data_IF_691659593848
#
_entry.id   IF_691659593848
#
_cell.length_a   1.000
_cell.length_b   1.000
_cell.length_c   1.000
_cell.angle_alpha   90.00
_cell.angle_beta   90.00
_cell.angle_gamma   90.00
#
_symmetry.space_group_name_H-M   'P 1'
#
loop_
_entity.id
_entity.type
_entity.pdbx_description
1 polymer ?
#
# COMPACT_ATOMS: atom_id res chain seq x y z
N UNK A 1 -7.61 18.02 15.86
CA UNK A 1 -8.33 17.71 14.64
C UNK A 1 -7.22 16.55 13.36
N UNK A 2 -7.72 15.47 12.76
CA UNK A 2 -7.14 14.90 12.40
C UNK A 2 -8.19 15.06 10.77
N UNK A 3 -8.17 14.42 9.57
CA UNK A 3 -8.54 14.03 8.45
C UNK A 3 -7.97 12.82 7.88
N UNK A 4 -9.13 12.16 7.23
CA UNK A 4 -8.56 10.11 6.81
C UNK A 4 -9.32 10.64 5.30
N UNK A 5 -8.53 10.44 4.31
CA UNK A 5 -8.58 10.12 3.35
C UNK A 5 -9.04 8.67 3.04
N UNK A 6 -10.27 7.91 2.33
CA UNK A 6 -10.56 6.81 1.99
C UNK A 6 -9.85 6.49 0.73
N UNK A 7 -8.99 4.95 0.50
CA UNK A 7 -9.42 4.83 -0.90
C UNK A 7 -10.32 5.06 -1.82
N UNK A 8 -10.17 4.86 -3.02
CA UNK A 8 -11.38 4.90 -3.66
C UNK A 8 -12.27 3.48 -4.00
N UNK A 9 -13.20 3.94 -3.53
CA UNK A 9 -14.61 2.58 -3.37
C UNK A 9 -14.27 1.81 -1.72
N UNK A 10 -13.52 2.45 -1.03
CA UNK A 10 -13.19 2.20 -0.04
C UNK A 10 -13.31 2.76 1.69
N UNK A 11 -14.30 3.84 1.10
CA UNK A 11 -15.34 4.54 2.03
C UNK A 11 -15.91 4.12 3.75
N UNK A 12 -16.58 2.61 3.19
CA UNK A 12 -17.60 2.17 3.81
C UNK A 12 -16.15 1.13 4.80
N UNK A 13 -15.71 0.48 4.57
CA UNK A 13 -13.93 0.24 5.50
C UNK A 13 -13.42 1.04 6.51
N UNK A 14 -13.43 2.08 5.16
CA UNK A 14 -12.40 3.86 6.38
C UNK A 14 -13.35 4.18 7.84
N UNK A 15 -14.97 3.28 7.20
CA UNK A 15 -15.80 4.34 7.96
C UNK A 15 -16.10 3.47 8.99
N UNK A 16 -16.35 2.19 8.71
CA UNK A 16 -16.21 1.24 9.75
C UNK A 16 -14.77 0.97 10.87
N UNK A 17 -13.71 1.44 10.22
CA UNK A 17 -12.70 1.45 11.04
C UNK A 17 -12.52 2.51 12.49
N UNK A 18 -12.73 3.40 11.58
CA UNK A 18 -12.76 5.08 12.55
C UNK A 18 -13.63 5.35 13.33
N UNK A 19 -13.65 5.75 14.53
CA UNK A 19 -14.18 5.79 15.49
C UNK A 19 -14.53 7.35 15.68
N UNK A 20 -15.60 7.87 16.06
CA UNK A 20 -15.85 9.29 16.49
C UNK A 20 -15.33 10.55 15.33
N UNK A 21 -15.89 9.62 13.94
CA UNK A 21 -16.05 10.30 12.93
C UNK A 21 -17.09 11.11 12.19
N UNK A 22 -16.36 12.32 11.68
CA UNK A 22 -17.56 13.32 10.50
C UNK A 22 -16.59 13.01 9.39
N UNK A 23 -17.86 12.53 8.46
CA UNK A 23 -17.96 13.30 7.12
C UNK A 23 -18.11 14.51 6.71
N UNK A 24 -16.89 14.56 5.76
CA UNK A 24 -16.64 16.09 5.00
C UNK A 24 -17.34 16.11 3.95
N UNK A 25 -16.91 14.97 3.28
CA UNK A 25 -17.33 14.42 1.46
C UNK A 25 -17.37 12.57 2.13
N UNK A 26 -17.76 11.88 0.27
CA UNK A 26 -18.07 10.66 0.34
C UNK A 26 -16.80 9.72 1.02
N UNK A 27 -15.48 10.41 0.46
CA UNK A 27 -14.09 9.87 1.30
C UNK A 27 -13.67 10.15 1.96
N UNK A 28 -13.84 11.69 2.53
CA UNK A 28 -12.83 12.09 3.54
C UNK A 28 -13.81 12.27 5.10
N UNK A 29 -13.16 11.74 6.00
CA UNK A 29 -13.96 12.30 7.33
C UNK A 29 -12.94 12.60 7.99
N UNK A 30 -12.82 13.77 9.37
CA UNK A 30 -12.60 14.00 10.07
C UNK A 30 -12.49 13.35 11.74
N UNK A 31 -11.66 13.34 12.74
CA UNK A 31 -11.45 12.70 13.90
C UNK A 31 -10.66 13.54 15.07
N UNK A 32 -11.40 13.57 15.42
CA UNK A 32 -10.37 14.52 16.85
C UNK A 32 -9.51 13.40 17.58
N UNK A 33 -9.54 12.35 17.70
CA UNK A 33 -8.34 11.32 18.08
C UNK A 33 -7.43 10.62 16.66
N UNK A 34 -6.19 10.75 16.80
CA UNK A 34 -5.55 9.87 15.93
C UNK A 34 -5.61 8.56 15.93
N UNK A 35 -6.23 7.63 14.94
CA UNK A 35 -6.13 6.04 14.90
C UNK A 35 -5.68 5.97 13.51
N UNK A 36 -4.66 4.71 13.45
CA UNK A 36 -4.40 3.75 12.51
C UNK A 36 -5.40 3.06 11.88
N UNK A 37 -5.61 3.51 10.27
CA UNK A 37 -6.39 3.16 9.78
C UNK A 37 -6.37 2.38 8.56
N UNK A 38 -5.96 0.95 8.37
CA UNK A 38 -5.98 0.29 7.65
C UNK A 38 -6.35 0.72 5.88
N UNK A 39 -7.55 1.18 5.72
CA UNK A 39 -8.34 2.08 4.82
C UNK A 39 -8.07 3.33 4.55
N UNK A 40 -7.24 3.65 5.33
CA UNK A 40 -6.66 5.72 4.61
C UNK A 40 -6.17 5.35 4.13
N UNK A 41 -6.28 6.26 3.01
CA UNK A 41 -4.96 6.15 1.61
C UNK A 41 -3.99 7.61 2.31
N UNK A 42 -4.44 8.13 2.88
CA UNK A 42 -3.46 9.02 3.73
C UNK A 42 -4.54 10.11 4.23
N UNK A 43 -3.51 9.87 5.90
CA UNK A 43 -4.21 10.37 7.04
C UNK A 43 -3.17 12.13 7.13
N UNK A 44 -4.35 13.12 7.25
CA UNK A 44 -3.61 14.36 7.27
C UNK A 44 -3.61 14.92 8.80
N UNK A 45 -2.41 15.79 9.52
CA UNK A 45 -2.33 16.13 10.83
C UNK A 45 -1.87 17.11 10.83
N UNK A 46 -3.09 17.61 12.28
CA UNK A 46 -3.12 18.61 12.80
C UNK A 46 -3.47 19.70 11.51
N UNK A 47 -5.21 19.32 11.09
CA UNK A 47 -5.68 20.06 10.72
C UNK A 47 -6.19 21.09 11.20
N UNK A 48 -6.76 22.14 10.61
CA UNK A 48 -7.18 23.64 10.76
C UNK A 48 -8.07 23.93 9.67
N UNK A 49 -9.10 24.14 9.84
CA UNK A 49 -10.37 24.92 9.27
C UNK A 49 -9.49 26.64 9.14
N UNK A 50 -9.83 26.76 7.83
CA UNK A 50 -9.66 28.60 7.87
C UNK A 50 -10.76 28.84 6.97
N UNK A 51 -11.16 30.48 7.06
CA UNK A 51 -11.92 30.78 6.69
C UNK A 51 -11.59 31.80 5.52
N UNK A 52 -11.98 31.90 4.03
CA UNK A 52 -11.11 32.89 3.42
C UNK A 52 -12.17 33.73 2.47
N UNK A 53 -11.50 34.54 2.37
CA UNK A 53 -12.45 36.05 1.56
C UNK A 53 -12.43 35.78 -0.17
N UNK A 54 -10.84 35.47 -0.64
CA UNK A 54 -10.35 35.39 -2.04
C UNK A 54 -9.60 34.15 -1.72
N UNK A 55 -9.91 34.21 -3.71
CA UNK A 55 -8.86 32.73 -4.24
C UNK A 55 -7.27 33.29 -3.51
N UNK A 56 -6.78 34.49 -3.31
CA UNK A 56 -5.94 34.89 -3.00
C UNK A 56 -5.14 34.95 -1.64
N UNK A 57 -6.63 34.97 -1.02
CA UNK A 57 -6.16 34.80 0.22
C UNK A 57 -5.93 33.61 0.86
N UNK A 58 -6.87 32.74 0.11
CA UNK A 58 -6.57 31.03 0.53
C UNK A 58 -4.69 30.38 -0.20
N UNK A 59 -4.46 31.04 -1.40
CA UNK A 59 -2.53 30.94 -1.65
C UNK A 59 -2.30 31.78 -0.51
N UNK A 60 -2.67 32.64 -0.03
CA UNK A 60 -1.75 33.04 0.84
C UNK A 60 -1.58 32.00 1.88
N UNK A 61 -2.39 32.11 2.61
CA UNK A 61 -3.11 30.97 4.07
C UNK A 61 -1.98 29.34 3.79
N UNK A 62 -2.04 29.32 2.32
CA UNK A 62 -1.68 28.17 2.15
C UNK A 62 0.28 28.12 2.15
N UNK A 63 0.25 29.34 1.40
CA UNK A 63 1.49 29.89 1.72
C UNK A 63 2.78 29.69 2.20
N UNK A 64 1.99 30.22 3.97
CA UNK A 64 2.38 30.57 5.02
C UNK A 64 2.57 29.03 5.74
N UNK A 65 2.26 28.72 5.67
CA UNK A 65 2.02 27.13 6.19
C UNK A 65 3.16 25.70 5.68
N UNK A 66 3.33 25.67 4.26
CA UNK A 66 4.20 25.03 4.05
C UNK A 66 3.99 25.32 2.57
N UNK A 67 5.16 24.78 1.75
CA UNK A 67 5.53 24.58 0.02
C UNK A 67 4.53 23.63 -1.11
N UNK A 68 4.71 22.85 -0.20
CA UNK A 68 3.74 21.65 -1.75
C UNK A 68 2.27 21.40 -0.64
N UNK A 69 1.52 21.31 -1.67
CA UNK A 69 0.27 21.05 -1.45
C UNK A 69 -0.65 20.14 -2.57
N UNK A 70 -1.24 19.25 -1.90
CA UNK A 70 -2.26 18.70 -2.86
C UNK A 70 -3.76 18.78 -2.50
N UNK A 71 -4.28 19.38 -3.22
CA UNK A 71 -5.84 19.44 -3.25
C UNK A 71 -6.64 17.98 -3.31
N UNK A 72 -7.33 17.88 -2.53
CA UNK A 72 -8.06 16.91 -2.49
C UNK A 72 -9.49 17.82 -3.19
N UNK A 73 -10.19 17.30 -4.25
CA UNK A 73 -11.56 18.18 -4.78
C UNK A 73 -12.51 17.73 -5.10
N UNK A 74 -13.52 17.80 -4.01
CA UNK A 74 -14.86 16.87 -4.25
C UNK A 74 -16.41 17.92 -4.65
N UNK A 75 -16.40 19.13 -3.70
CA UNK A 75 -17.00 20.08 -4.05
C UNK A 75 -15.73 21.36 -4.60
N UNK A 76 -16.69 22.31 -5.11
CA UNK A 76 -16.38 24.14 -5.73
C UNK A 76 -14.97 23.89 -6.66
N UNK A 77 -15.39 23.00 -7.02
CA UNK A 77 -14.23 22.27 -8.01
C UNK A 77 -12.99 23.93 -8.99
N UNK A 78 -13.93 24.58 -9.67
CA UNK A 78 -13.49 25.78 -10.24
C UNK A 78 -12.17 26.30 -9.15
N UNK A 79 -13.21 26.59 -7.97
CA UNK A 79 -12.53 27.96 -7.16
C UNK A 79 -11.41 27.01 -6.20
N UNK A 80 -11.60 25.84 -5.98
CA UNK A 80 -10.59 25.09 -5.63
C UNK A 80 -9.28 24.58 -6.73
N UNK A 81 -9.66 24.89 -7.79
CA UNK A 81 -8.43 24.71 -8.51
C UNK A 81 -7.84 26.11 -8.85
N UNK A 82 -8.55 26.90 -9.31
CA UNK A 82 -8.06 28.31 -9.07
C UNK A 82 -6.91 28.51 -8.04
N UNK A 83 -7.12 28.25 -6.41
CA UNK A 83 -6.24 28.46 -6.20
C UNK A 83 -5.10 27.06 -6.18
N UNK A 84 -5.38 25.90 -6.52
CA UNK A 84 -4.49 25.17 -6.68
C UNK A 84 -3.34 25.61 -8.10
N UNK A 85 -3.80 26.16 -8.68
CA UNK A 85 -2.95 26.78 -9.98
C UNK A 85 -2.19 27.96 -10.04
N UNK A 86 -2.29 28.65 -8.77
CA UNK A 86 -1.50 29.52 -8.00
C UNK A 86 -0.41 29.19 -7.19
N UNK A 87 -0.31 27.95 -6.37
CA UNK A 87 0.65 27.52 -5.54
C UNK A 87 1.91 26.44 -5.81
N UNK A 88 2.77 26.73 -5.87
CA UNK A 88 3.76 25.76 -6.11
C UNK A 88 3.74 24.53 -6.83
N UNK A 89 3.74 24.21 -8.31
CA UNK A 89 3.54 23.20 -8.78
C UNK A 89 5.06 22.10 -8.09
N UNK A 90 4.42 20.91 -7.61
CA UNK A 90 5.15 19.81 -7.33
C UNK A 90 4.73 18.83 -8.36
N UNK A 91 6.22 18.63 -9.21
CA UNK A 91 6.64 17.70 -10.65
C UNK A 91 6.74 16.23 -9.78
N UNK A 92 6.11 15.40 -9.52
CA UNK A 92 6.68 14.07 -9.46
C UNK A 92 6.56 12.93 -10.04
N UNK A 93 7.93 13.23 -10.94
CA UNK A 93 7.87 11.84 -11.98
C UNK A 93 7.73 10.73 -11.30
N UNK A 94 7.44 9.66 -12.41
CA UNK A 94 6.70 8.32 -11.61
C UNK A 94 7.79 7.27 -11.18
N UNK A 95 7.51 6.60 -9.90
CA UNK A 95 8.51 5.98 -8.77
C UNK A 95 8.63 5.02 -9.58
N UNK A 96 10.29 4.60 -9.80
CA UNK A 96 11.18 3.65 -10.30
C UNK A 96 10.97 2.57 -9.33
N UNK A 97 11.33 1.59 -9.41
CA UNK A 97 11.38 0.18 -8.55
C UNK A 97 12.88 0.60 -8.11
N UNK A 98 12.67 0.37 -6.82
CA UNK A 98 13.71 0.46 -5.76
C UNK A 98 14.27 1.84 -5.51
N UNK A 99 13.70 2.56 -6.27
CA UNK A 99 13.94 4.44 -6.18
C UNK A 99 13.84 4.88 -4.94
N UNK A 100 14.51 6.10 -4.78
CA UNK A 100 14.35 6.93 -3.65
C UNK A 100 12.87 7.45 -3.54
N UNK A 101 12.94 6.95 -2.12
CA UNK A 101 11.33 7.37 -1.71
C UNK A 101 11.10 9.27 -1.14
N UNK A 102 10.42 9.86 -1.50
CA UNK A 102 10.39 11.33 -1.12
C UNK A 102 10.00 11.90 -0.16
N UNK A 103 11.13 12.82 0.71
CA UNK A 103 11.50 12.97 2.15
C UNK A 103 10.45 13.97 2.36
N UNK A 104 10.81 14.89 1.53
CA UNK A 104 9.52 16.31 1.46
C UNK A 104 8.38 16.22 2.22
N UNK A 105 7.88 16.93 3.63
CA UNK A 105 6.22 17.16 3.60
C UNK A 105 5.64 17.45 2.14
N UNK A 106 4.62 17.01 2.22
CA UNK A 106 3.39 17.12 1.62
C UNK A 106 2.21 17.07 1.98
N UNK A 107 1.60 18.89 2.20
CA UNK A 107 0.29 19.12 2.26
C UNK A 107 -0.86 18.61 1.89
N UNK A 108 -1.83 18.60 2.33
CA UNK A 108 -3.05 18.90 1.51
C UNK A 108 -4.25 19.31 2.69
N UNK A 109 -5.13 19.75 1.39
CA UNK A 109 -6.19 20.61 1.33
C UNK A 109 -7.39 20.65 0.32
N UNK A 110 -8.67 21.15 1.08
CA UNK A 110 -10.14 20.68 0.28
C UNK A 110 -10.97 21.88 0.35
N UNK A 111 -11.75 22.24 -0.50
CA UNK A 111 -12.64 23.50 0.10
C UNK A 111 -13.63 22.50 0.38
N UNK A 112 -14.30 23.19 1.92
CA UNK A 112 -15.08 22.18 2.49
C UNK A 112 -16.49 23.11 2.26
N UNK A 113 -16.22 24.83 1.74
CA UNK A 113 -17.72 25.70 1.94
C UNK A 113 -16.95 26.57 1.05
N UNK A 114 -17.77 27.31 0.21
CA UNK A 114 -16.94 28.61 -0.79
C UNK A 114 -16.29 29.18 -0.32
N UNK A 115 -16.21 29.95 1.16
CA UNK A 115 -15.47 30.61 1.66
C UNK A 115 -14.92 29.95 3.27
N UNK A 116 -14.31 28.29 3.31
CA UNK A 116 -14.04 27.88 3.89
C UNK A 116 -13.44 26.71 3.48
N UNK A 117 -11.64 26.43 3.91
CA UNK A 117 -10.55 25.25 3.50
C UNK A 117 -10.30 24.86 4.49
N UNK A 118 -10.54 23.12 4.72
CA UNK A 118 -9.66 22.37 5.55
C UNK A 118 -8.17 22.18 4.94
N UNK A 119 -7.35 22.71 5.79
CA UNK A 119 -5.98 22.69 5.24
C UNK A 119 -4.95 21.21 6.54
N UNK A 120 -4.18 20.79 5.99
CA UNK A 120 -3.19 19.99 6.72
C UNK A 120 -1.31 19.98 5.98
N UNK A 121 -0.38 20.92 6.79
CA UNK A 121 0.59 21.08 6.31
C UNK A 121 1.70 19.79 6.11
N UNK A 122 0.97 18.71 6.66
CA UNK A 122 1.85 17.60 6.70
C UNK A 122 1.04 16.11 6.62
N UNK A 123 1.09 15.30 6.30
CA UNK A 123 0.34 13.89 5.62
C UNK A 123 1.04 12.99 6.10
N UNK A 124 0.44 11.73 6.44
CA UNK A 124 1.05 10.63 6.19
C UNK A 124 1.66 9.64 5.24
N UNK A 125 1.78 10.23 3.72
CA UNK A 125 2.53 10.19 2.88
C UNK A 125 2.88 11.19 2.23
N UNK A 126 4.46 11.04 2.11
CA UNK A 126 5.04 12.23 0.89
C UNK A 126 4.62 12.54 -0.51
N UNK A 127 3.44 11.67 -0.96
CA UNK A 127 3.17 11.56 -2.20
C UNK A 127 1.96 12.11 -2.20
N UNK A 128 1.30 13.12 -2.88
CA UNK A 128 0.16 13.71 -3.65
C UNK A 128 -0.83 13.15 -2.65
N UNK A 129 -2.05 13.70 -2.08
CA UNK A 129 -2.67 12.53 -1.67
C UNK A 129 -2.64 10.91 -1.22
N UNK A 130 -1.64 10.56 -0.92
CA UNK A 130 -0.98 9.34 -1.23
C UNK A 130 -1.06 8.47 -2.72
N UNK A 131 -1.57 8.99 -3.76
CA UNK A 131 -1.08 8.42 -4.77
C UNK A 131 0.13 7.60 -5.14
N UNK A 132 0.49 6.60 -5.65
CA UNK A 132 1.81 6.09 -5.85
C UNK A 132 1.89 5.79 -7.28
N UNK A 133 2.36 6.50 -7.66
CA UNK A 133 2.47 5.97 -9.39
C UNK A 133 3.82 5.46 -9.80
N UNK A 134 4.23 4.37 -10.48
CA UNK A 134 5.04 3.71 -10.70
C UNK A 134 5.52 3.65 -12.21
N UNK A 135 6.81 4.42 -12.88
CA UNK A 135 7.39 3.76 -14.11
C UNK A 135 7.46 2.74 -14.71
N UNK A 136 6.29 1.87 -15.06
CA UNK A 136 5.87 0.78 -15.06
C UNK A 136 6.44 0.21 -16.36
N UNK A 137 6.87 -0.88 -16.32
CA UNK A 137 7.23 -2.23 -17.52
C UNK A 137 6.13 -3.08 -17.94
N UNK A 138 5.49 -2.44 -19.39
CA UNK A 138 3.92 -2.77 -19.82
C UNK A 138 4.55 -4.27 -20.71
N UNK A 139 5.63 -4.60 -21.07
CA UNK A 139 6.40 -5.64 -21.67
C UNK A 139 6.76 -7.11 -21.36
N UNK A 140 7.62 -7.28 -20.42
CA UNK A 140 8.10 -8.06 -19.19
C UNK A 140 7.11 -8.80 -18.62
N UNK A 141 6.64 -8.14 -17.50
CA UNK A 141 5.62 -8.96 -16.82
C UNK A 141 4.42 -9.27 -17.03
N UNK A 142 3.92 -10.71 -16.57
CA UNK A 142 2.53 -11.23 -17.29
C UNK A 142 1.79 -10.45 -16.78
N UNK A 143 1.62 -10.03 -15.52
CA UNK A 143 0.35 -9.35 -15.18
C UNK A 143 0.59 -8.10 -14.37
N UNK A 144 -0.35 -7.47 -14.03
CA UNK A 144 -0.25 -6.08 -13.35
C UNK A 144 -0.28 -6.18 -11.67
N UNK A 145 -0.29 -7.44 -11.26
CA UNK A 145 -0.04 -8.00 -9.80
C UNK A 145 1.13 -7.32 -9.11
N UNK A 146 2.50 -7.58 -9.87
CA UNK A 146 3.56 -6.85 -9.45
C UNK A 146 3.67 -5.82 -8.92
N UNK A 147 2.85 -4.85 -9.58
CA UNK A 147 2.72 -3.53 -8.12
C UNK A 147 2.83 -3.19 -7.35
N UNK A 148 2.18 -4.33 -6.79
CA UNK A 148 1.65 -4.23 -4.85
C UNK A 148 3.25 -5.10 -4.44
N UNK A 149 3.80 -5.69 -5.03
CA UNK A 149 5.26 -5.83 -4.83
C UNK A 149 6.27 -4.68 -4.78
N UNK A 150 5.77 -4.24 -6.09
CA UNK A 150 6.79 -3.49 -5.80
C UNK A 150 6.70 -1.82 -4.87
N UNK A 151 5.27 -1.90 -4.81
CA UNK A 151 4.97 -0.77 -3.65
C UNK A 151 5.59 -1.24 -2.58
N UNK A 152 5.47 -2.14 -2.05
CA UNK A 152 6.12 -3.12 -0.58
C UNK A 152 7.15 -2.93 -0.57
N UNK A 153 8.33 -3.32 -1.41
CA UNK A 153 9.58 -3.32 -1.39
C UNK A 153 10.32 -2.38 -1.72
N UNK A 154 9.81 -1.10 -2.41
CA UNK A 154 10.25 0.95 -2.49
C UNK A 154 9.29 1.54 -1.62
N UNK A 155 8.16 1.47 -0.79
CA UNK A 155 7.67 2.31 -0.13
C UNK A 155 7.41 1.67 0.48
N UNK A 156 7.05 0.50 1.22
CA UNK A 156 7.18 0.10 2.69
C UNK A 156 8.32 -0.63 3.23
N UNK A 157 9.78 -0.38 2.21
CA UNK A 157 11.03 -0.68 3.25
C UNK A 157 11.69 -2.03 3.12
N UNK A 158 10.33 -3.57 2.60
CA UNK A 158 10.81 -4.62 2.84
C UNK A 158 11.42 -5.53 1.88
N UNK A 159 12.23 -5.06 1.82
CA UNK A 159 13.61 -5.58 0.28
C UNK A 159 14.41 -7.04 1.09
N UNK A 160 13.89 -7.63 0.31
CA UNK A 160 15.17 -9.31 0.82
C UNK A 160 16.32 -8.39 0.63
N UNK A 161 17.70 -9.10 1.22
CA UNK A 161 18.73 -8.82 0.47
C UNK A 161 19.16 -9.51 -0.87
N UNK A 162 20.19 -9.01 -1.15
CA UNK A 162 20.64 -9.23 -2.53
C UNK A 162 21.10 -11.39 -1.99
N UNK A 163 20.71 -12.19 -2.76
CA UNK A 163 20.83 -13.53 -3.07
C UNK A 163 20.26 -13.91 -1.92
N UNK A 164 19.17 -13.20 -1.20
CA UNK A 164 18.03 -14.03 -0.28
C UNK A 164 17.57 -14.92 -0.87
N UNK A 165 16.93 -16.03 -0.07
CA UNK A 165 16.61 -17.26 -0.37
C UNK A 165 14.45 -17.21 -0.49
N UNK A 166 14.09 -16.68 -1.84
CA UNK A 166 12.22 -16.06 -0.85
C UNK A 166 11.68 -17.26 -1.73
N UNK A 167 10.37 -17.43 -1.85
CA UNK A 167 9.83 -18.64 -1.88
C UNK A 167 8.74 -17.75 -2.22
N UNK A 168 7.82 -17.73 -3.59
CA UNK A 168 6.55 -17.35 -3.96
C UNK A 168 6.05 -18.42 -4.13
N UNK A 169 4.38 -18.41 -3.87
CA UNK A 169 3.67 -19.29 -3.50
C UNK A 169 2.15 -18.58 -4.50
N UNK A 170 2.03 -19.67 -5.11
CA UNK A 170 0.78 -19.06 -6.51
C UNK A 170 1.21 -18.13 -7.04
N UNK A 171 2.64 -18.46 -7.54
CA UNK A 171 3.59 -17.49 -8.41
C UNK A 171 3.05 -17.24 -9.85
N UNK A 172 1.87 -18.20 -10.66
CA UNK A 172 1.54 -18.33 -11.60
C UNK A 172 0.73 -16.93 -12.22
N UNK A 173 1.29 -15.99 -13.02
CA UNK A 173 2.10 -16.53 -14.16
C UNK A 173 3.34 -15.95 -13.88
N UNK A 174 3.97 -15.59 -13.05
CA UNK A 174 4.89 -14.84 -12.47
C UNK A 174 5.19 -13.41 -12.06
N UNK A 175 4.68 -12.97 -12.13
CA UNK A 175 4.70 -11.40 -11.62
C UNK A 175 5.55 -10.89 -10.43
N UNK A 176 4.94 -11.74 -9.63
CA UNK A 176 6.09 -11.66 -8.07
C UNK A 176 7.03 -12.34 -8.47
N UNK A 177 7.24 -13.43 -8.51
CA UNK A 177 8.68 -14.01 -8.92
C UNK A 177 9.48 -13.30 -9.88
N UNK A 178 9.39 -12.60 -10.87
CA UNK A 178 9.92 -11.29 -11.10
C UNK A 178 10.32 -10.00 -10.63
N UNK A 179 9.40 -9.48 -9.87
CA UNK A 179 10.19 -8.61 -8.85
C UNK A 179 11.03 -9.00 -7.70
N UNK A 180 11.07 -10.57 -7.56
CA UNK A 180 11.82 -10.93 -6.60
C UNK A 180 13.26 -11.11 -7.23
N UNK A 181 13.07 -11.59 -8.54
CA UNK A 181 14.32 -11.88 -9.29
C UNK A 181 15.24 -10.66 -9.66
N UNK A 182 14.19 -9.17 -9.75
CA UNK A 182 14.72 -7.81 -10.34
C UNK A 182 15.15 -7.41 -9.25
N UNK A 183 15.45 -7.67 -7.42
CA UNK A 183 15.85 -7.70 -6.62
C UNK A 183 16.73 -8.48 -6.43
N UNK A 184 17.38 -9.23 -6.97
CA UNK A 184 18.49 -9.63 -7.04
C UNK A 184 18.11 -11.34 -5.90
N UNK A 185 17.00 -11.24 -5.64
CA UNK A 185 16.80 -12.86 -5.03
C UNK A 185 17.13 -14.32 -5.59
N UNK A 186 17.22 -15.10 -4.85
CA UNK A 186 16.99 -16.47 -5.44
C UNK A 186 15.40 -17.16 -5.04
N UNK A 187 14.86 -17.39 -6.47
CA UNK A 187 13.50 -17.59 -6.28
C UNK A 187 13.16 -19.29 -6.22
N UNK A 188 12.46 -19.95 -5.55
CA UNK A 188 12.13 -20.75 -5.51
C UNK A 188 10.17 -20.31 -5.80
N UNK A 189 9.61 -20.84 -7.28
CA UNK A 189 8.26 -20.67 -7.59
C UNK A 189 7.44 -21.63 -7.62
N UNK A 190 6.56 -21.54 -6.51
CA UNK A 190 5.63 -22.37 -6.57
C UNK A 190 4.53 -22.60 -7.10
N UNK A 191 3.93 -23.54 -8.00
CA UNK A 191 2.75 -23.49 -8.59
C UNK A 191 1.99 -24.57 -9.53
N UNK A 192 0.78 -24.70 -9.24
CA UNK A 192 -0.13 -26.07 -10.48
C UNK A 192 0.32 -25.86 -11.76
N UNK A 193 0.15 -24.70 -11.85
CA UNK A 193 0.25 -23.89 -12.90
C UNK A 193 1.59 -23.56 -13.72
N UNK A 194 2.30 -23.27 -14.98
CA UNK A 194 3.69 -23.05 -15.43
C UNK A 194 3.74 -21.64 -15.43
N UNK A 195 4.92 -21.09 -15.05
CA UNK A 195 5.26 -19.31 -15.27
C UNK A 195 5.13 -19.57 -16.43
N UNK A 196 5.17 -17.99 -16.89
CA UNK A 196 5.12 -17.23 -18.10
C UNK A 196 6.40 -17.99 -19.13
N UNK A 197 6.79 -17.71 -19.80
CA UNK A 197 8.32 -18.92 -20.47
C UNK A 197 8.91 -17.24 -20.26
N UNK A 198 8.92 -16.12 -20.27
CA UNK A 198 9.65 -15.31 -20.51
C UNK A 198 10.60 -15.07 -18.92
N UNK A 199 9.54 -15.33 -17.67
CA UNK A 199 9.68 -15.56 -16.58
C UNK A 199 10.44 -16.54 -15.87
N UNK A 200 10.19 -17.79 -16.32
CA UNK A 200 10.73 -19.25 -16.28
C UNK A 200 12.21 -18.99 -17.13
N UNK A 201 12.92 -18.50 -17.65
CA UNK A 201 13.56 -18.70 -18.16
C UNK A 201 15.10 -17.75 -17.84
N UNK A 202 14.52 -16.76 -16.63
CA UNK A 202 15.26 -15.66 -15.70
C UNK A 202 16.28 -16.41 -14.79
N UNK A 203 17.54 -16.01 -14.71
CA UNK A 203 18.60 -16.72 -13.93
C UNK A 203 17.82 -16.54 -12.76
N UNK A 204 18.40 -17.62 -11.58
CA UNK A 204 17.93 -17.50 -10.55
C UNK A 204 16.47 -17.97 -9.76
N UNK A 205 15.64 -18.76 -10.61
CA UNK A 205 14.51 -19.02 -10.46
C UNK A 205 14.49 -20.71 -10.50
N UNK A 206 13.79 -21.10 -9.27
CA UNK A 206 13.44 -22.47 -9.16
C UNK A 206 11.94 -22.54 -9.74
N UNK A 207 11.59 -23.31 -10.50
CA UNK A 207 10.24 -23.95 -10.41
C UNK A 207 9.79 -24.81 -10.04
N UNK A 208 8.51 -25.07 -8.96
CA UNK A 208 7.87 -26.28 -8.55
C UNK A 208 6.61 -26.38 -8.80
N UNK A 209 5.99 -27.55 -9.43
CA UNK A 209 5.05 -27.77 -10.04
C UNK A 209 4.38 -28.62 -8.93
N UNK A 210 4.08 -27.80 -7.66
CA UNK A 210 2.93 -28.39 -6.57
C UNK A 210 2.09 -27.14 -5.93
N UNK A 211 1.05 -27.62 -5.52
CA UNK A 211 0.15 -26.63 -4.66
C UNK A 211 0.89 -26.13 -2.95
N UNK A 212 0.65 -25.12 -3.37
CA UNK A 212 0.96 -24.11 -2.23
C UNK A 212 0.62 -24.39 -1.14
N UNK A 213 -0.94 -25.03 -0.54
CA UNK A 213 -1.40 -25.63 0.53
C UNK A 213 -1.28 -26.43 0.84
N UNK A 214 -0.59 -27.54 0.04
CA UNK A 214 0.11 -29.14 0.03
C UNK A 214 1.73 -29.30 0.55
N UNK A 215 2.10 -28.20 0.42
CA UNK A 215 3.65 -28.16 0.39
C UNK A 215 3.98 -28.18 2.15
N UNK A 216 4.48 -28.90 2.61
CA UNK A 216 4.83 -28.55 4.05
C UNK A 216 6.45 -28.43 3.74
N UNK A 217 6.74 -27.08 5.01
CA UNK A 217 8.07 -25.92 5.36
C UNK A 217 9.05 -27.49 5.15
N UNK A 218 9.14 -28.64 5.65
CA UNK A 218 10.43 -29.32 5.83
C UNK A 218 10.69 -30.15 4.13
N UNK A 219 9.65 -29.91 3.67
CA UNK A 219 10.40 -30.57 1.92
C UNK A 219 10.92 -29.25 0.81
N UNK A 220 10.91 -27.89 1.33
CA UNK A 220 11.63 -27.05 1.19
C UNK A 220 12.52 -26.83 1.59
N UNK A 221 12.80 -26.94 3.52
CA UNK A 221 14.05 -26.07 4.08
C UNK A 221 14.14 -25.19 4.04
N UNK A 222 15.07 -24.29 4.88
CA UNK A 222 15.37 -22.90 5.38
C UNK A 222 15.21 -21.89 4.37
N UNK A 223 14.15 -20.86 4.18
CA UNK A 223 14.00 -19.79 3.60
C UNK A 223 14.26 -18.39 3.98
N UNK A 224 14.89 -17.42 3.77
CA UNK A 224 14.66 -16.21 4.21
C UNK A 224 13.71 -15.50 4.19
N UNK A 225 12.68 -15.33 3.15
CA UNK A 225 11.33 -15.01 2.81
C UNK A 225 10.08 -15.63 2.19
N UNK A 226 8.82 -15.80 2.28
CA UNK A 226 7.89 -16.32 1.93
C UNK A 226 6.94 -14.99 1.39
N UNK A 227 6.15 -15.32 -0.14
CA UNK A 227 5.67 -14.47 -0.48
C UNK A 227 4.60 -15.13 -1.43
N UNK A 228 3.38 -14.09 -1.02
CA UNK A 228 2.40 -15.17 -1.67
C UNK A 228 0.76 -14.33 -1.62
N UNK A 229 0.83 -13.99 -3.07
CA UNK A 229 -0.61 -13.09 -3.51
C UNK A 229 -1.82 -14.58 -4.13
N UNK A 230 -1.61 -15.68 -3.64
CA UNK A 230 -2.63 -16.49 -3.91
C UNK A 230 -4.15 -16.45 -3.11
N UNK A 231 -4.88 -16.63 -4.18
CA UNK A 231 -6.58 -16.39 -3.85
C UNK A 231 -7.34 -17.52 -3.58
N UNK A 232 -7.41 -17.23 -1.74
CA UNK A 232 -7.53 -18.02 -1.01
C UNK A 232 -8.63 -17.15 -0.07
N UNK A 233 -9.11 -17.79 1.09
CA UNK A 233 -10.33 -17.17 1.87
C UNK A 233 -8.83 -16.92 2.99
N UNK A 234 -8.97 -16.12 3.98
CA UNK A 234 -8.24 -15.49 4.90
C UNK A 234 -7.47 -16.34 6.09
N UNK A 235 -8.87 -17.29 6.21
CA UNK A 235 -8.45 -18.13 7.15
C UNK A 235 -7.05 -19.23 7.00
N UNK A 236 -7.44 -19.24 5.41
CA UNK A 236 -6.70 -20.25 5.11
C UNK A 236 -5.51 -19.62 4.63
N UNK A 237 -5.11 -18.39 4.20
CA UNK A 237 -3.84 -18.35 4.28
C UNK A 237 -3.33 -18.02 5.83
N UNK A 238 -3.90 -17.86 6.89
CA UNK A 238 -3.63 -17.74 8.37
C UNK A 238 -3.07 -18.68 8.37
N UNK A 239 -3.49 -19.62 8.47
CA UNK A 239 -2.92 -21.58 8.55
C UNK A 239 -1.48 -21.53 7.71
N UNK A 240 -1.75 -21.49 6.83
CA UNK A 240 -0.58 -21.51 6.27
C UNK A 240 0.93 -20.73 6.52
N UNK A 241 0.75 -19.48 7.09
CA UNK A 241 1.48 -18.40 7.36
C UNK A 241 1.72 -19.20 8.91
N UNK A 242 1.32 -19.60 9.58
CA UNK A 242 1.50 -20.41 11.20
C UNK A 242 2.13 -21.26 10.95
N UNK A 243 2.02 -21.94 9.82
CA UNK A 243 2.76 -23.38 9.64
C UNK A 243 4.01 -23.04 9.36
N UNK A 244 4.34 -22.33 8.38
CA UNK A 244 5.56 -21.57 8.11
C UNK A 244 6.19 -21.31 9.14
N UNK A 245 5.34 -20.52 9.70
CA UNK A 245 6.36 -19.46 11.66
C UNK A 245 6.51 -20.66 12.46
N UNK A 246 5.54 -21.45 12.53
CA UNK A 246 5.72 -22.72 14.03
C UNK A 246 7.06 -23.60 13.35
N UNK A 247 7.13 -23.91 12.14
CA UNK A 247 8.01 -24.85 11.66
C UNK A 247 9.61 -23.82 12.01
N UNK A 248 9.52 -22.91 11.57
CA UNK A 248 11.51 -21.75 12.35
C UNK A 248 11.78 -21.55 10.91
N UNK A 249 11.30 -22.15 9.65
CA UNK A 249 11.88 -22.58 8.74
C UNK A 249 11.86 -20.99 8.04
N UNK A 250 11.28 -19.93 8.06
CA UNK A 250 10.52 -18.79 7.46
C UNK A 250 10.37 -17.72 8.73
N UNK A 251 11.15 -16.64 8.57
CA UNK A 251 11.02 -15.43 9.43
C UNK A 251 10.33 -14.07 9.01
N UNK A 252 10.54 -14.74 7.70
CA UNK A 252 9.86 -12.80 6.80
C UNK A 252 8.89 -13.17 5.93
N UNK A 253 7.75 -12.54 5.39
CA UNK A 253 6.63 -12.33 5.29
C UNK A 253 6.04 -11.59 4.43
N UNK A 254 5.66 -11.59 3.13
CA UNK A 254 4.70 -10.47 2.40
C UNK A 254 3.68 -11.51 1.78
N UNK A 255 2.25 -11.51 2.18
CA UNK A 255 1.16 -11.94 1.51
C UNK A 255 0.15 -10.72 1.71
N UNK A 256 -0.18 -11.08 0.19
CA UNK A 256 -1.91 -10.27 0.01
C UNK A 256 -2.71 -11.13 1.19
N UNK A 257 -3.64 -10.12 1.96
CA UNK A 257 -4.89 -11.10 2.16
C UNK A 257 -5.79 -10.63 1.43
N UNK A 258 -6.91 -11.58 0.53
CA UNK A 258 -7.89 -10.95 0.05
C UNK A 258 -9.41 -11.51 0.11
N UNK A 259 -10.22 -10.18 -0.13
CA UNK A 259 -11.84 -10.75 0.64
C UNK A 259 -11.78 -10.97 -0.73
N UNK A 260 -13.05 -12.26 -0.43
CA UNK A 260 -14.13 -13.07 -0.96
C UNK A 260 -15.58 -12.47 -0.70
N UNK A 261 -16.14 -11.18 -0.77
CA UNK A 261 -17.05 -11.45 -0.50
C UNK A 261 -16.63 -9.80 0.52
N UNK A 262 -17.42 -9.71 2.00
CA UNK A 262 -17.00 -8.56 2.73
C UNK A 262 -15.49 -8.51 3.56
N UNK A 263 -15.48 -7.89 4.19
CA UNK A 263 -14.01 -7.28 4.52
C UNK A 263 -13.91 -8.54 5.63
N UNK A 264 -13.04 -9.34 5.77
CA UNK A 264 -13.17 -10.12 7.01
C UNK A 264 -12.13 -9.75 8.22
N UNK A 265 -12.88 -8.84 8.72
CA UNK A 265 -12.56 -8.19 9.85
C UNK A 265 -11.42 -8.94 11.25
N UNK A 266 -12.47 -9.94 11.38
CA UNK A 266 -11.86 -10.97 12.73
C UNK A 266 -10.54 -11.96 11.74
N UNK A 267 -10.00 -11.97 10.84
CA UNK A 267 -9.16 -12.32 10.43
C UNK A 267 -8.01 -11.29 10.51
N UNK A 268 -8.26 -10.24 9.68
CA UNK A 268 -6.85 -9.34 9.55
C UNK A 268 -6.32 -9.10 11.31
N UNK A 269 -7.72 -9.17 12.08
CA UNK A 269 -7.04 -8.95 13.72
C UNK A 269 -5.87 -10.01 14.26
N UNK A 270 -6.25 -11.33 13.70
CA UNK A 270 -5.94 -12.48 14.30
C UNK A 270 -4.16 -12.43 12.98
N UNK A 271 -4.16 -11.27 12.27
CA UNK A 271 -3.24 -11.45 11.37
C UNK A 271 -2.47 -10.58 12.01
N UNK A 272 -2.87 -9.21 12.83
CA UNK A 272 -2.15 -8.41 13.61
C UNK A 272 -1.48 -8.50 15.13
N UNK A 273 -2.60 -9.84 15.42
CA UNK A 273 -2.00 -10.28 16.83
C UNK A 273 -0.56 -11.38 16.64
N UNK A 274 -0.06 -11.28 15.33
CA UNK A 274 1.25 -11.74 15.19
C UNK A 274 1.97 -10.51 15.75
N UNK A 275 3.15 -10.99 16.71
CA UNK A 275 4.01 -10.04 17.47
C UNK A 275 4.95 -9.41 15.99
N UNK A 276 5.22 -8.17 15.44
CA UNK A 276 5.92 -7.80 14.57
C UNK A 276 5.16 -7.43 13.66
N UNK A 277 4.41 -8.13 13.41
CA UNK A 277 3.51 -8.15 12.02
C UNK A 277 2.67 -6.27 11.83
N UNK A 278 2.36 -6.29 10.55
CA UNK A 278 1.37 -5.16 10.45
C UNK A 278 0.64 -5.33 9.26
N UNK A 279 -0.50 -4.61 8.90
CA UNK A 279 -1.26 -5.15 7.83
C UNK A 279 -1.00 -3.54 6.69
N UNK A 280 -1.20 -2.89 5.90
CA UNK A 280 -1.25 -1.69 4.72
C UNK A 280 -2.00 -2.56 3.70
N UNK A 281 -2.87 -1.53 3.53
CA UNK A 281 -3.31 -1.24 1.89
C UNK A 281 -2.94 -0.21 1.37
N UNK A 282 -2.15 -1.02 0.08
CA UNK A 282 -0.84 -0.73 -0.65
C UNK A 282 -2.19 0.21 -1.77
N UNK A 283 -1.47 1.35 -2.78
CA UNK A 283 -1.96 1.79 -3.66
C UNK A 283 -2.26 1.05 -5.00
N UNK A 284 -1.44 0.10 -5.01
CA UNK A 284 -2.19 -1.20 -6.20
C UNK A 284 -2.97 -2.19 -5.29
N UNK A 285 -3.40 -2.48 -4.32
CA UNK A 285 -4.49 -2.87 -3.74
C UNK A 285 -5.35 -2.59 -4.32
N UNK A 286 -6.62 -3.83 -4.41
CA UNK A 286 -7.96 -3.40 -4.68
C UNK A 286 -8.71 -3.81 -3.32
N UNK A 287 -9.72 -4.65 -3.49
CA UNK A 287 -10.47 -5.11 -2.29
C UNK A 287 -9.69 -6.50 -1.88
N UNK A 288 -8.42 -5.98 -1.21
CA UNK A 288 -7.63 -6.50 -0.08
C UNK A 288 -6.42 -5.69 0.50
N UNK A 289 -5.58 -6.54 1.05
CA UNK A 289 -4.62 -5.79 2.06
C UNK A 289 -3.44 -6.79 2.24
N UNK A 290 -2.10 -5.96 2.18
CA UNK A 290 -0.88 -6.66 2.20
C UNK A 290 -0.59 -6.65 3.30
N UNK A 291 -0.59 -7.91 4.31
CA UNK A 291 0.20 -8.37 5.57
C UNK A 291 1.79 -8.56 5.56
N UNK A 292 2.07 -7.57 6.42
CA UNK A 292 3.61 -7.83 6.17
C UNK A 292 4.31 -8.20 7.61
N UNK A 293 5.40 -9.38 7.89
CA UNK A 293 6.43 -9.77 8.96
C UNK A 293 7.39 -9.94 8.50
N UNK A 294 8.47 -8.78 9.55
CA UNK A 294 9.99 -8.87 8.99
C UNK A 294 10.23 -8.97 10.34
N UNK A 295 11.02 -9.42 10.76
CA UNK A 295 11.74 -9.46 11.81
C UNK A 295 12.92 -8.68 11.98
N UNK A 296 13.11 -6.95 13.01
CA UNK A 296 14.07 -6.30 13.08
C UNK A 296 15.41 -7.06 13.63
N UNK A 297 16.37 -6.82 12.77
CA UNK A 297 17.66 -6.72 12.60
C UNK A 297 18.12 -6.31 13.75
#
# INVERSE_FOLDING_TARGET
MFAYLAFENFSDELATELKNKKAISDRLFVSETLQKCIWAQVIWYDCEILEIESVGDAVKALKARGKWWALYSFDHHRRAQLVQDQLPKYKMPPMKFLGEVPTQPMGAWTMIEKNKILVAAKTSSPFPLGEIHFDEDKETPPSRAYLKLWEALTVEKTLPAKGSLCMDLGSCPGGWTWVLQQAGARVISVDKAPLDPKIARLPNIEYRKKDAFALKPEEIGPIDWLFSDIICYPPRLLELVQEWRASGLCKNFVCTIKFQGETDWDTMAKFLEIPGSRIVHLFANKHEVTWILTQSA
#
